data_IF_753935177129
#
_entry.id   IF_753935177129
#
_cell.length_a   1.000
_cell.length_b   1.000
_cell.length_c   1.000
_cell.angle_alpha   90.00
_cell.angle_beta   90.00
_cell.angle_gamma   90.00
#
_symmetry.space_group_name_H-M   'P 1'
#
loop_
_entity.id
_entity.type
_entity.pdbx_description
1 polymer ?
#
# COMPACT_ATOMS: atom_id res chain seq x y z
N UNK A 1 -6.18 -2.07 -13.71
CA UNK A 1 -4.96 -2.92 -13.74
C UNK A 1 -4.01 -2.29 -13.20
N UNK A 2 -2.79 -2.94 -12.41
CA UNK A 2 -1.38 -2.29 -12.16
C UNK A 2 -0.98 -3.75 -13.27
N UNK A 3 0.15 -3.23 -13.93
CA UNK A 3 1.17 -4.37 -14.10
C UNK A 3 2.23 -4.03 -13.87
N UNK A 4 3.14 -4.56 -12.96
CA UNK A 4 4.72 -4.65 -12.86
C UNK A 4 5.14 -5.83 -13.77
N UNK A 5 6.48 -5.53 -14.43
CA UNK A 5 7.37 -6.33 -15.25
C UNK A 5 8.98 -6.16 -14.73
N UNK A 6 9.71 -6.81 -14.57
CA UNK A 6 10.81 -7.33 -14.11
C UNK A 6 10.85 -5.85 -13.69
N UNK A 7 11.10 -5.28 -12.36
CA UNK A 7 11.02 -4.71 -11.64
C UNK A 7 12.48 -4.36 -10.63
N UNK A 8 12.88 -3.29 -11.40
CA UNK A 8 14.12 -3.22 -9.91
C UNK A 8 14.17 -2.04 -9.71
N UNK A 9 14.68 -1.87 -8.41
CA UNK A 9 15.09 -0.53 -7.60
C UNK A 9 16.45 -0.74 -6.92
N UNK A 10 17.52 0.03 -6.92
CA UNK A 10 19.14 -0.19 -6.50
C UNK A 10 19.24 1.28 -5.89
N UNK A 11 19.33 1.49 -4.71
CA UNK A 11 19.87 2.42 -4.22
C UNK A 11 21.41 2.63 -3.67
N UNK A 12 22.01 3.67 -3.83
CA UNK A 12 23.31 4.21 -3.63
C UNK A 12 23.56 4.02 -2.09
N UNK A 13 24.18 3.13 -1.11
CA UNK A 13 24.50 3.07 0.33
C UNK A 13 24.59 5.00 0.73
N UNK A 14 24.57 5.67 1.73
CA UNK A 14 24.89 6.77 2.31
C UNK A 14 26.73 6.22 2.87
N UNK A 15 27.31 7.33 3.32
CA UNK A 15 28.27 7.24 3.90
C UNK A 15 28.22 6.18 5.22
N UNK A 16 27.24 6.20 6.27
CA UNK A 16 27.03 5.73 7.20
C UNK A 16 26.87 4.66 7.39
N UNK A 17 25.81 3.99 6.24
CA UNK A 17 25.25 2.98 6.01
C UNK A 17 26.60 2.07 5.39
N UNK A 18 27.78 2.64 4.72
CA UNK A 18 28.98 2.07 4.06
C UNK A 18 30.04 1.67 4.89
N UNK A 19 30.17 2.45 6.53
CA UNK A 19 30.53 2.02 7.76
C UNK A 19 30.05 0.69 8.24
N UNK A 20 28.80 0.96 8.54
CA UNK A 20 28.37 -0.40 9.30
C UNK A 20 28.17 -1.32 7.99
N UNK A 21 28.38 -1.24 7.07
CA UNK A 21 28.07 -3.00 5.81
C UNK A 21 29.58 -2.66 5.20
N UNK A 22 30.74 -1.62 5.71
CA UNK A 22 32.21 -2.88 5.23
C UNK A 22 32.41 -3.67 6.37
N UNK A 23 31.95 -3.59 7.35
CA UNK A 23 32.22 -5.23 8.40
C UNK A 23 32.02 -6.28 7.83
N UNK A 24 30.91 -6.68 6.50
CA UNK A 24 30.19 -7.54 6.18
C UNK A 24 30.37 -7.90 4.13
N UNK A 25 30.40 -6.88 3.87
CA UNK A 25 29.82 -6.57 2.00
C UNK A 25 30.70 -5.07 1.55
N UNK A 26 31.53 -5.80 0.20
CA UNK A 26 32.23 -4.62 -0.34
C UNK A 26 30.89 -4.64 -1.16
N UNK A 27 29.78 -4.27 -1.64
CA UNK A 27 28.85 -3.64 -2.69
C UNK A 27 28.37 -2.31 -1.88
N UNK A 28 28.56 -1.13 -2.74
CA UNK A 28 28.70 0.07 -2.84
C UNK A 28 26.98 0.74 -2.76
N UNK A 29 26.27 -0.37 -3.17
CA UNK A 29 24.73 -0.26 -3.23
C UNK A 29 23.83 -1.89 -3.00
N UNK A 30 22.26 -1.13 -2.46
CA UNK A 30 21.58 -2.63 -2.36
C UNK A 30 20.27 -2.33 -3.55
N UNK A 31 20.07 -3.78 -3.68
CA UNK A 31 18.90 -4.08 -4.57
C UNK A 31 17.56 -3.89 -3.69
N UNK A 32 16.65 -3.15 -3.34
CA UNK A 32 15.40 -3.13 -2.42
C UNK A 32 14.28 -3.64 -3.12
N UNK A 33 14.34 -3.94 -4.84
CA UNK A 33 13.46 -4.37 -5.43
C UNK A 33 14.11 -4.97 -6.53
N UNK A 34 14.22 -6.48 -7.13
CA UNK A 34 15.25 -7.06 -7.63
C UNK A 34 14.22 -7.97 -8.87
N UNK A 35 13.81 -7.74 -9.62
CA UNK A 35 13.04 -8.78 -10.44
C UNK A 35 12.08 -9.32 -10.71
N UNK A 36 11.18 -7.98 -9.82
CA UNK A 36 9.86 -8.36 -9.33
C UNK A 36 8.47 -8.63 -10.63
N UNK A 37 7.84 -9.29 -11.16
CA UNK A 37 7.02 -9.05 -11.70
C UNK A 37 5.83 -9.53 -11.35
N UNK A 38 4.41 -8.73 -11.40
CA UNK A 38 3.19 -8.78 -11.31
C UNK A 38 2.01 -8.18 -11.82
N UNK A 39 0.74 -9.00 -11.40
CA UNK A 39 -0.09 -8.24 -11.81
C UNK A 39 -1.58 -7.89 -10.87
N UNK A 40 -1.96 -6.73 -10.81
CA UNK A 40 -3.20 -6.54 -10.15
C UNK A 40 -4.52 -6.36 -10.87
N UNK A 41 -5.30 -7.30 -10.68
CA UNK A 41 -6.57 -6.87 -11.10
C UNK A 41 -7.63 -6.21 -10.71
N UNK A 42 -8.65 -5.43 -11.52
CA UNK A 42 -9.90 -4.96 -11.22
C UNK A 42 -10.76 -5.85 -9.94
N UNK A 43 -11.77 -5.26 -9.26
CA UNK A 43 -12.36 -5.93 -8.17
C UNK A 43 -11.59 -7.23 -7.35
N UNK A 44 -10.03 -7.02 -7.25
CA UNK A 44 -9.78 -8.38 -6.47
C UNK A 44 -8.62 -7.25 -5.69
N UNK A 45 -8.46 -7.98 -4.73
CA UNK A 45 -7.29 -7.24 -3.50
C UNK A 45 -5.97 -8.12 -3.72
N UNK A 46 -5.09 -7.30 -4.23
CA UNK A 46 -3.76 -8.14 -4.51
C UNK A 46 -2.79 -7.50 -3.11
N UNK A 47 -2.22 -9.07 -2.28
CA UNK A 47 -1.39 -8.82 -1.01
C UNK A 47 0.09 -8.79 -1.32
N UNK A 48 0.41 -8.37 -0.76
CA UNK A 48 2.13 -8.03 -0.91
C UNK A 48 2.26 -8.34 0.50
N UNK A 49 2.87 -9.85 0.93
CA UNK A 49 3.18 -9.84 1.77
C UNK A 49 4.91 -10.36 1.94
N UNK A 50 5.54 -9.90 3.63
CA UNK A 50 7.11 -10.21 3.31
C UNK A 50 7.53 -9.43 5.19
N UNK A 51 8.55 -9.43 5.55
CA UNK A 51 9.05 -8.68 6.24
C UNK A 51 9.48 -7.66 6.15
N UNK A 52 9.73 -6.69 7.72
CA UNK A 52 10.18 -5.40 7.13
C UNK A 52 11.87 -5.29 6.57
N UNK A 53 11.40 -4.49 5.70
CA UNK A 53 12.98 -4.03 4.99
C UNK A 53 13.09 -5.59 3.27
N UNK A 54 11.78 -5.50 3.39
CA UNK A 54 11.97 -6.64 1.93
C UNK A 54 11.66 -6.56 0.66
N UNK A 55 11.15 -4.96 0.93
CA UNK A 55 11.14 -4.01 -0.28
C UNK A 55 9.71 -3.61 -0.87
N UNK A 56 8.69 -4.17 -0.01
CA UNK A 56 6.95 -4.11 0.09
C UNK A 56 6.86 -2.30 -0.35
N UNK A 57 7.20 -1.54 0.81
CA UNK A 57 7.10 -0.60 0.56
C UNK A 57 7.53 0.52 -0.59
N UNK A 58 9.07 -0.12 -0.98
CA UNK A 58 9.43 0.39 -1.90
C UNK A 58 9.11 0.27 -3.15
N UNK A 59 8.16 -0.88 -3.56
CA UNK A 59 7.77 -1.56 -4.54
C UNK A 59 6.15 -0.53 -4.97
N UNK A 60 5.77 -0.44 -3.59
CA UNK A 60 4.13 0.42 -3.77
C UNK A 60 4.44 1.88 -4.02
N UNK A 61 5.66 2.21 -3.76
CA UNK A 61 6.18 3.67 -4.28
C UNK A 61 6.63 3.64 -5.51
N UNK A 62 6.81 3.00 -5.79
CA UNK A 62 7.66 2.81 -7.43
C UNK A 62 5.83 2.89 -8.16
N UNK A 63 4.82 2.16 -7.61
CA UNK A 63 3.60 1.65 -8.20
C UNK A 63 2.93 3.84 -8.25
N UNK A 64 3.59 4.19 -7.03
CA UNK A 64 2.94 5.34 -6.67
C UNK A 64 3.37 6.81 -7.35
N UNK A 65 4.38 6.40 -8.37
CA UNK A 65 5.48 7.65 -8.96
C UNK A 65 5.94 8.50 -8.09
N UNK A 66 5.94 8.00 -7.21
CA UNK A 66 7.00 8.24 -5.34
C UNK A 66 8.52 7.99 -5.88
N UNK A 67 8.86 7.15 -6.48
CA UNK A 67 10.44 7.02 -7.08
C UNK A 67 10.17 6.31 -8.49
N UNK A 68 11.03 6.57 -9.09
CA UNK A 68 11.60 5.66 -10.39
C UNK A 68 12.09 4.76 -10.42
N UNK A 69 11.74 3.58 -11.58
CA UNK A 69 12.66 2.44 -11.26
C UNK A 69 13.87 2.71 -11.41
N UNK A 70 15.01 1.74 -11.29
CA UNK A 70 16.80 1.35 -11.73
C UNK A 70 16.12 0.94 -13.74
N UNK A 71 15.20 0.17 -13.65
CA UNK A 71 14.97 -0.50 -14.78
C UNK A 71 13.26 -1.61 -14.35
N UNK A 72 13.16 -2.41 -15.68
CA UNK A 72 11.48 -2.57 -15.67
C UNK A 72 10.39 -1.43 -15.65
N UNK A 73 9.57 -2.18 -16.00
CA UNK A 73 8.40 -1.02 -16.43
C UNK A 73 7.09 -1.31 -15.29
N UNK A 74 6.09 -0.58 -15.21
CA UNK A 74 5.39 -0.16 -14.69
C UNK A 74 4.04 0.53 -15.39
N UNK A 75 2.98 -0.03 -15.30
CA UNK A 75 1.91 0.08 -15.68
C UNK A 75 0.17 0.37 -14.88
N UNK A 76 -0.30 1.40 -14.82
CA UNK A 76 -1.55 1.96 -13.72
C UNK A 76 -2.34 1.88 -14.74
N UNK A 77 -3.54 1.25 -14.94
CA UNK A 77 -4.77 2.11 -15.81
C UNK A 77 -4.49 1.95 -17.24
N UNK A 78 -3.45 1.51 -17.66
CA UNK A 78 -2.74 1.52 -18.72
C UNK A 78 -1.96 3.04 -19.05
N UNK A 79 -1.27 3.46 -17.80
CA UNK A 79 -0.67 4.41 -18.14
C UNK A 79 1.04 4.54 -17.23
N UNK A 80 2.27 4.39 -18.23
CA UNK A 80 3.05 4.59 -17.75
C UNK A 80 3.74 5.16 -16.33
N UNK A 81 3.88 4.76 -15.72
CA UNK A 81 4.90 5.57 -14.40
C UNK A 81 5.88 6.26 -14.20
N UNK A 82 6.81 6.48 -15.52
CA UNK A 82 8.16 7.04 -15.65
C UNK A 82 7.40 8.06 -16.69
N UNK A 83 6.71 7.97 -17.82
CA UNK A 83 6.34 8.63 -18.59
C UNK A 83 5.05 9.12 -18.58
N UNK A 84 4.17 9.00 -18.01
CA UNK A 84 2.71 9.77 -17.70
C UNK A 84 1.94 10.05 -16.17
N UNK A 85 3.38 10.35 -15.33
CA UNK A 85 3.49 10.09 -13.69
C UNK A 85 2.09 10.98 -13.45
N UNK A 86 1.67 12.08 -13.86
CA UNK A 86 0.50 12.75 -13.60
C UNK A 86 -1.00 12.11 -13.95
N UNK A 87 -1.02 11.64 -14.93
CA UNK A 87 -2.22 10.36 -15.46
C UNK A 87 -2.37 9.10 -14.07
N UNK A 88 -1.13 8.87 -13.97
CA UNK A 88 -1.14 7.48 -12.82
C UNK A 88 -1.53 8.14 -11.55
N UNK A 89 -1.41 9.09 -11.32
CA UNK A 89 -1.58 10.08 -9.98
C UNK A 89 -2.92 10.64 -9.96
N UNK A 90 -3.40 10.60 -10.94
CA UNK A 90 -5.24 10.43 -11.19
C UNK A 90 -6.08 9.56 -10.69
N UNK A 91 -5.43 8.55 -11.22
CA UNK A 91 -5.98 7.13 -11.24
C UNK A 91 -6.11 6.57 -9.72
N UNK A 92 -5.12 7.03 -8.54
CA UNK A 92 -4.40 6.55 -7.57
C UNK A 92 -4.44 6.93 -6.46
N UNK A 93 -5.15 6.18 -5.19
CA UNK A 93 -5.33 6.58 -3.35
C UNK A 93 -4.24 5.96 -3.42
N UNK A 94 -2.69 6.73 -2.40
CA UNK A 94 -1.98 6.05 -2.00
C UNK A 94 -1.61 6.49 -0.43
N UNK A 95 -2.06 5.57 0.43
CA UNK A 95 -2.09 5.30 1.89
C UNK A 95 -0.73 4.97 2.37
N UNK A 96 0.46 5.44 2.68
CA UNK A 96 1.50 5.13 3.47
C UNK A 96 1.30 5.77 5.41
N UNK A 97 2.19 4.90 5.76
CA UNK A 97 2.12 5.26 7.40
C UNK A 97 2.78 6.36 7.83
N UNK A 98 3.58 7.01 7.25
CA UNK A 98 4.31 7.40 7.08
C UNK A 98 4.25 9.37 6.80
N UNK A 99 2.75 9.45 6.06
CA UNK A 99 2.58 10.56 5.80
C UNK A 99 1.84 11.66 7.20
N UNK A 100 2.61 12.97 7.03
CA UNK A 100 1.85 13.52 8.08
C UNK A 100 1.56 14.60 7.59
N UNK A 101 -0.22 15.03 8.20
CA UNK A 101 -1.07 15.63 8.50
C UNK A 101 -0.97 17.29 9.01
N UNK A 102 -1.56 17.83 8.10
CA UNK A 102 -2.00 19.14 8.75
C UNK A 102 -2.56 19.34 9.80
N UNK A 103 -1.66 19.39 11.13
CA UNK A 103 -2.07 18.98 12.24
C UNK A 103 -2.92 20.36 12.66
N UNK A 104 -2.92 21.72 11.67
CA UNK A 104 -3.92 22.62 11.81
C UNK A 104 -5.21 22.25 11.45
N UNK A 105 -5.06 22.05 10.69
CA UNK A 105 -6.60 21.49 9.79
C UNK A 105 -7.73 20.27 10.63
N UNK A 106 -8.67 20.82 10.39
CA UNK A 106 -10.37 20.17 10.76
C UNK A 106 -9.85 18.75 9.56
N UNK A 107 -10.58 17.43 10.06
CA UNK A 107 -10.34 16.74 8.95
C UNK A 107 -11.94 17.05 7.73
N UNK A 108 -12.58 17.95 8.07
CA UNK A 108 -13.44 19.07 7.16
C UNK A 108 -12.73 19.33 6.09
N UNK A 109 -11.66 20.06 6.59
CA UNK A 109 -11.01 20.96 5.56
C UNK A 109 -10.07 20.21 4.76
N UNK A 110 -9.26 19.06 5.39
CA UNK A 110 -8.21 18.63 4.81
C UNK A 110 -8.51 17.67 3.63
N UNK A 111 -9.69 17.41 3.87
CA UNK A 111 -10.51 16.20 3.11
C UNK A 111 -11.03 17.06 1.79
N UNK A 112 -11.85 18.42 2.17
CA UNK A 112 -11.95 19.27 1.01
C UNK A 112 -10.82 20.04 0.15
N UNK A 113 -9.59 19.98 0.70
CA UNK A 113 -8.60 20.40 0.33
C UNK A 113 -7.99 19.53 -0.54
N UNK A 114 -7.75 18.22 -0.29
CA UNK A 114 -7.68 17.40 -1.12
C UNK A 114 -8.84 17.28 -2.38
N UNK A 115 -9.92 17.17 -2.03
CA UNK A 115 -11.09 17.31 -3.50
C UNK A 115 -10.72 18.23 -4.23
N UNK A 116 -10.19 19.63 -3.49
CA UNK A 116 -10.00 20.37 -4.95
C UNK A 116 -8.78 20.55 -5.44
N UNK A 117 -8.28 19.95 -5.00
CA UNK A 117 -6.63 19.19 -5.75
C UNK A 117 -7.09 18.48 -6.78
N UNK A 118 -8.10 17.38 -6.74
CA UNK A 118 -8.02 16.49 -7.59
C UNK A 118 -9.61 17.63 -8.80
N UNK A 119 -9.73 18.75 -8.41
CA UNK A 119 -11.38 19.12 -9.33
C UNK A 119 -12.36 18.62 -8.72
N UNK A 120 -12.58 18.38 -7.77
CA UNK A 120 -13.83 17.59 -7.54
C UNK A 120 -14.99 19.03 -7.74
N UNK A 121 -16.18 18.76 -8.33
CA UNK A 121 -17.86 18.86 -8.17
C UNK A 121 -17.89 19.00 -7.03
N UNK A 122 -18.49 20.32 -6.29
CA UNK A 122 -18.77 20.55 -5.32
C UNK A 122 -20.47 19.38 -4.64
N UNK A 123 -21.23 19.16 -5.86
CA UNK A 123 -22.15 18.38 -5.25
C UNK A 123 -21.56 16.57 -5.06
N UNK A 124 -20.30 16.49 -5.74
CA UNK A 124 -19.69 15.14 -5.62
C UNK A 124 -18.91 14.81 -4.76
N UNK A 125 -18.24 15.84 -3.68
CA UNK A 125 -17.67 15.99 -3.10
C UNK A 125 -18.20 15.65 -1.34
N UNK A 126 -19.53 16.47 -1.51
CA UNK A 126 -20.59 16.55 -0.73
C UNK A 126 -21.05 15.21 -0.26
N UNK A 127 -21.47 14.39 -1.35
CA UNK A 127 -22.37 12.82 -1.16
C UNK A 127 -20.71 12.09 -0.84
N UNK A 128 -19.86 12.15 -1.32
CA UNK A 128 -18.51 11.12 -1.24
C UNK A 128 -18.16 11.67 -0.13
N UNK A 129 -17.75 12.50 0.69
CA UNK A 129 -17.76 13.05 1.84
C UNK A 129 -18.57 12.22 2.93
N UNK A 130 -19.48 12.26 3.08
CA UNK A 130 -20.36 11.69 3.61
C UNK A 130 -20.25 10.04 3.94
N UNK A 131 -20.36 9.66 2.85
CA UNK A 131 -20.19 8.49 2.51
C UNK A 131 -19.02 7.79 3.30
N UNK A 132 -17.70 8.33 2.91
CA UNK A 132 -16.44 7.91 3.69
C UNK A 132 -16.33 8.34 5.13
N UNK A 133 -17.13 9.62 5.30
CA UNK A 133 -16.98 10.11 6.96
C UNK A 133 -17.99 8.95 7.68
N UNK A 134 -18.59 8.70 7.37
CA UNK A 134 -20.02 7.06 8.29
C UNK A 134 -19.60 6.10 7.84
N UNK A 135 -18.73 5.80 6.83
CA UNK A 135 -18.16 4.59 6.80
C UNK A 135 -16.81 4.41 7.92
N UNK A 136 -16.20 5.50 8.09
CA UNK A 136 -14.78 5.41 8.65
C UNK A 136 -15.46 5.98 9.97
N UNK A 137 -16.79 6.60 10.40
CA UNK A 137 -17.18 6.75 12.09
C UNK A 137 -16.18 8.41 12.32
N UNK A 138 -16.68 8.98 11.25
CA UNK A 138 -15.67 10.08 11.21
C UNK A 138 -16.42 11.42 11.86
N UNK A 139 -17.60 11.56 12.25
CA UNK A 139 -18.77 12.75 12.12
C UNK A 139 -18.20 13.69 13.38
N UNK A 140 -18.40 13.07 14.70
CA UNK A 140 -17.44 12.77 15.91
C UNK A 140 -16.81 14.26 16.41
N UNK A 141 -15.65 13.56 15.25
CA UNK A 141 -14.41 14.59 15.40
C UNK A 141 -14.20 15.34 13.65
N UNK A 142 -15.12 15.30 13.05
CA UNK A 142 -15.02 15.93 11.72
C UNK A 142 -14.25 17.62 11.38
N UNK A 143 -14.97 18.46 13.05
CA UNK A 143 -14.34 19.51 13.22
C UNK A 143 -13.37 19.65 14.28
N UNK A 144 -13.12 18.95 14.53
CA UNK A 144 -11.74 18.96 15.43
C UNK A 144 -9.85 18.80 14.87
N UNK A 145 -9.69 19.86 14.85
CA UNK A 145 -8.01 20.54 14.67
C UNK A 145 -7.31 18.85 14.65
N UNK A 146 -6.93 18.56 13.93
CA UNK A 146 -5.90 16.88 13.67
C UNK A 146 -5.07 16.44 14.66
N UNK A 147 -4.43 17.98 15.15
CA UNK A 147 -3.09 17.63 16.02
C UNK A 147 -4.07 17.05 17.38
N UNK A 148 -5.07 17.40 17.39
CA UNK A 148 -5.90 16.86 19.10
C UNK A 148 -6.82 15.50 19.00
N UNK A 149 -6.33 14.57 17.69
CA UNK A 149 -6.51 13.54 17.24
C UNK A 149 -5.98 12.37 18.04
N UNK A 150 -6.09 11.08 17.96
CA UNK A 150 -6.20 10.18 18.24
C UNK A 150 -5.02 9.11 16.64
N UNK A 151 -3.98 8.60 17.28
CA UNK A 151 -3.43 8.05 16.29
C UNK A 151 -4.46 7.13 15.17
N UNK A 152 -5.58 6.60 16.04
CA UNK A 152 -6.48 5.99 15.20
C UNK A 152 -7.08 7.29 13.99
N UNK A 153 -8.13 8.07 14.97
CA UNK A 153 -8.56 9.00 14.30
C UNK A 153 -7.56 9.43 13.37
N UNK A 154 -6.44 9.59 13.49
CA UNK A 154 -5.59 10.26 12.40
C UNK A 154 -5.16 9.57 11.16
N UNK A 155 -5.44 8.57 11.49
CA UNK A 155 -5.05 6.90 10.75
C UNK A 155 -6.79 7.64 9.76
N UNK A 156 -7.85 7.10 10.08
CA UNK A 156 -8.75 7.37 9.12
C UNK A 156 -9.14 8.62 8.45
N UNK A 157 -8.55 10.11 9.14
CA UNK A 157 -8.01 11.11 7.81
C UNK A 157 -7.49 10.84 6.97
N UNK A 158 -6.47 10.24 7.39
CA UNK A 158 -5.36 9.89 6.41
C UNK A 158 -6.13 9.11 4.81
N UNK A 159 -6.73 8.09 5.72
CA UNK A 159 -7.42 6.60 4.48
C UNK A 159 -8.28 8.00 3.97
N UNK A 160 -9.16 8.66 4.48
CA UNK A 160 -10.26 9.96 4.30
C UNK A 160 -9.68 10.82 3.14
N UNK A 161 -9.02 11.67 3.28
CA UNK A 161 -7.93 11.96 1.76
C UNK A 161 -8.02 11.40 0.86
N UNK A 162 -7.11 9.94 1.36
CA UNK A 162 -6.46 9.25 0.03
C UNK A 162 -7.76 8.68 -0.86
N UNK A 163 -8.66 8.63 -0.42
CA UNK A 163 -9.75 8.39 -1.45
C UNK A 163 -10.72 9.26 -1.72
N UNK A 164 -11.29 10.45 -1.26
CA UNK A 164 -11.93 11.25 -1.12
C UNK A 164 -12.59 11.51 -2.91
N UNK A 165 -11.35 11.77 -3.98
CA UNK A 165 -11.33 11.60 -5.33
C UNK A 165 -11.59 10.22 -5.95
N UNK A 166 -12.03 9.62 -5.37
CA UNK A 166 -12.63 8.15 -6.14
C UNK A 166 -11.70 7.38 -6.62
N UNK A 167 -10.24 6.94 -6.35
CA UNK A 167 -9.73 6.29 -7.50
C UNK A 167 -10.04 5.50 -7.87
N UNK A 168 -9.59 4.52 -8.91
CA UNK A 168 -9.61 3.56 -9.82
C UNK A 168 -8.76 2.41 -9.04
N UNK A 169 -7.80 2.94 -8.95
CA UNK A 169 -6.48 1.84 -7.76
C UNK A 169 -6.48 2.45 -6.37
N UNK A 170 -6.26 1.76 -5.49
CA UNK A 170 -6.03 1.78 -4.02
C UNK A 170 -4.95 1.04 -3.61
N UNK A 171 -3.84 1.72 -2.86
CA UNK A 171 -2.93 1.20 -2.53
C UNK A 171 -2.23 1.67 -1.04
N UNK A 172 -2.47 0.30 -0.36
CA UNK A 172 -2.23 0.77 0.92
C UNK A 172 -0.62 0.28 1.60
N UNK A 173 -0.20 1.04 2.72
CA UNK A 173 1.15 0.58 2.98
C UNK A 173 1.18 -0.12 4.41
N UNK A 174 0.82 -0.97 4.87
CA UNK A 174 0.48 -1.35 5.91
C UNK A 174 -0.47 -0.67 6.96
N UNK A 175 -1.86 -0.63 6.29
CA UNK A 175 -2.77 0.58 7.13
C UNK A 175 -3.26 0.52 8.23
N UNK A 176 -2.82 -0.57 8.60
CA UNK A 176 -3.28 -0.85 10.45
C UNK A 176 -2.38 -1.43 11.29
N UNK A 177 -0.95 -1.21 11.25
CA UNK A 177 0.29 -1.31 12.19
C UNK A 177 -0.05 -0.38 13.11
N UNK A 178 -0.10 -0.91 14.02
CA UNK A 178 0.10 0.14 15.46
C UNK A 178 -1.70 0.83 15.46
N UNK A 179 -2.51 0.19 15.47
CA UNK A 179 -3.96 0.24 15.78
C UNK A 179 -4.48 -0.38 16.50
N UNK A 180 -5.13 -0.04 17.21
CA UNK A 180 -6.20 -0.69 17.97
C UNK A 180 -7.35 -1.62 16.86
N UNK A 181 -7.76 -2.67 17.74
CA UNK A 181 -8.53 -3.63 16.71
C UNK A 181 -9.78 -3.16 16.50
N UNK A 182 -10.47 -2.06 16.61
CA UNK A 182 -11.38 -1.25 16.48
C UNK A 182 -11.19 -0.48 15.48
N UNK A 183 -10.45 -0.32 15.31
CA UNK A 183 -10.03 1.01 14.07
C UNK A 183 -8.74 -0.23 12.88
N UNK A 184 -8.32 -1.35 12.97
CA UNK A 184 -8.27 -2.21 12.15
C UNK A 184 -9.07 -2.66 11.35
N UNK A 185 -9.91 -2.65 12.30
CA UNK A 185 -11.87 -3.93 11.65
C UNK A 185 -11.75 -2.85 10.62
N UNK A 186 -12.03 -1.31 10.81
CA UNK A 186 -12.77 -0.56 10.20
C UNK A 186 -11.98 -0.28 8.67
N UNK A 187 -10.79 -0.45 8.57
CA UNK A 187 -9.75 -0.43 7.35
C UNK A 187 -9.89 -1.83 6.92
N UNK A 188 -10.00 -3.00 7.49
CA UNK A 188 -10.18 -4.14 7.22
C UNK A 188 -11.66 -3.69 5.88
N UNK A 189 -12.59 -3.51 6.51
CA UNK A 189 -14.15 -3.46 5.58
C UNK A 189 -13.92 -1.98 5.09
N UNK A 190 -13.14 -1.47 4.94
CA UNK A 190 -13.27 0.06 3.73
C UNK A 190 -12.08 -1.07 2.42
N UNK A 191 -10.49 -1.73 2.95
CA UNK A 191 -10.39 -2.58 1.59
C UNK A 191 -11.21 -3.53 0.67
N UNK A 192 -11.96 -3.72 1.59
CA UNK A 192 -13.40 -5.20 1.22
C UNK A 192 -14.18 -4.10 0.58
N UNK A 193 -14.59 -3.05 1.05
CA UNK A 193 -15.89 -2.42 0.09
C UNK A 193 -14.93 -1.52 -0.90
N UNK A 194 -14.49 -1.50 -0.96
CA UNK A 194 -13.35 -0.72 -2.38
C UNK A 194 -13.19 -2.09 -3.16
N UNK A 195 -12.90 -3.12 -3.29
CA UNK A 195 -12.53 -4.13 -3.90
C UNK A 195 -14.25 -4.48 -4.70
N UNK A 196 -15.61 -4.65 -3.48
CA UNK A 196 -16.58 -4.39 -4.13
C UNK A 196 -17.29 -3.97 -4.71
N UNK A 197 -16.99 -2.50 -5.06
CA UNK A 197 -16.61 -1.70 -5.96
C UNK A 197 -15.68 -1.78 -6.83
N UNK A 198 -15.50 -2.60 -7.46
CA UNK A 198 -14.95 -2.78 -8.75
C UNK A 198 -13.13 -2.78 -8.57
N UNK A 199 -12.99 -1.32 -7.39
CA UNK A 199 -11.41 -1.01 -7.48
C UNK A 199 -10.48 -2.34 -7.55
N UNK A 200 -9.02 -1.39 -8.33
CA UNK A 200 -8.03 -2.47 -7.74
C UNK A 200 -7.58 -2.23 -6.36
N UNK A 201 -6.96 -2.97 -5.61
CA UNK A 201 -6.73 -2.69 -4.47
C UNK A 201 -5.25 -3.52 -4.14
N UNK A 202 -4.51 -2.90 -3.88
CA UNK A 202 -2.99 -3.52 -3.67
C UNK A 202 -2.76 -3.20 -2.11
N UNK A 203 -2.43 -3.61 -1.00
CA UNK A 203 -1.47 -3.35 0.00
C UNK A 203 -0.94 -4.28 0.65
N UNK A 204 0.09 -4.39 1.35
CA UNK A 204 1.51 -4.16 1.83
C UNK A 204 1.01 -4.93 3.42
N UNK A 205 1.71 -5.91 3.89
CA UNK A 205 1.36 -6.45 5.39
C UNK A 205 2.34 -7.31 5.68
N UNK A 206 2.68 -7.69 7.16
CA UNK A 206 3.31 -8.57 7.98
C UNK A 206 2.62 -9.45 8.80
N UNK A 207 1.21 -9.37 8.83
CA UNK A 207 0.11 -9.54 9.59
C UNK A 207 -0.32 -10.66 8.98
N UNK A 208 -0.27 -12.12 9.05
CA UNK A 208 -0.89 -13.27 8.19
C UNK A 208 -2.42 -13.44 8.37
N UNK A 209 -2.91 -12.81 9.18
CA UNK A 209 -4.46 -12.43 9.84
C UNK A 209 -5.19 -11.76 8.97
N UNK A 210 -4.49 -10.43 8.50
CA UNK A 210 -4.87 -9.67 7.12
C UNK A 210 -5.06 -10.37 5.92
N UNK A 211 -3.69 -11.34 6.13
CA UNK A 211 -4.00 -11.78 4.44
C UNK A 211 -4.74 -13.01 4.31
N UNK A 212 -5.54 -13.83 5.34
CA UNK A 212 -6.04 -14.62 5.76
C UNK A 212 -7.95 -13.99 5.46
N UNK A 213 -7.74 -13.19 5.57
CA UNK A 213 -9.50 -12.31 5.88
C UNK A 213 -9.35 -11.46 4.51
N UNK A 214 -8.22 -11.05 3.79
CA UNK A 214 -8.63 -9.68 2.55
C UNK A 214 -7.68 -10.31 1.12
N UNK A 215 -7.16 -11.36 1.14
CA UNK A 215 -6.53 -11.59 0.05
C UNK A 215 -6.80 -12.48 -0.90
N UNK A 216 -7.60 -11.93 -2.32
CA UNK A 216 -7.99 -12.63 -3.44
C UNK A 216 -6.33 -13.23 -3.85
N UNK A 217 -5.15 -12.12 -4.54
CA UNK A 217 -4.78 -12.71 -5.06
C UNK A 217 -2.66 -12.38 -4.10
N UNK A 218 -2.19 -13.19 -4.12
CA UNK A 218 -0.51 -13.12 -2.86
C UNK A 218 0.49 -12.80 -3.81
N UNK A 219 1.33 -12.33 -3.49
CA UNK A 219 2.94 -12.06 -3.49
C UNK A 219 3.53 -11.97 -2.70
N UNK A 220 4.14 -12.82 -1.89
CA UNK A 220 5.42 -13.21 -0.62
C UNK A 220 6.79 -12.30 -1.75
N UNK A 221 7.14 -11.40 -0.99
CA UNK A 221 8.63 -10.58 -1.14
C UNK A 221 9.64 -10.80 0.30
N UNK A 222 11.12 -10.92 -0.30
CA UNK A 222 11.69 -11.69 0.50
C UNK A 222 13.28 -10.89 -0.35
N UNK A 223 13.87 -9.77 0.68
CA UNK A 223 15.07 -9.35 0.28
C UNK A 223 14.97 -8.15 -1.70
N UNK A 224 13.98 -8.01 -1.88
CA UNK A 224 13.89 -7.80 -3.03
C UNK A 224 13.05 -8.83 -3.78
N UNK A 225 13.28 -9.99 -3.62
CA UNK A 225 12.87 -10.84 -4.75
C UNK A 225 11.26 -11.61 -4.34
N UNK A 226 10.83 -12.27 -5.48
CA UNK A 226 9.53 -12.99 -5.37
C UNK A 226 9.86 -13.96 -5.17
N UNK A 227 9.21 -14.59 -3.60
CA UNK A 227 9.42 -16.16 -2.92
C UNK A 227 8.15 -16.55 -3.35
N UNK A 228 6.93 -16.02 -3.51
CA UNK A 228 5.88 -16.61 -4.09
C UNK A 228 4.87 -15.86 -4.96
N UNK A 229 4.28 -16.07 -6.10
CA UNK A 229 3.22 -15.40 -6.31
C UNK A 229 1.58 -16.56 -6.69
N UNK A 230 0.70 -16.01 -6.41
CA UNK A 230 -0.29 -16.70 -7.23
C UNK A 230 -1.37 -16.36 -6.56
N UNK A 231 -2.60 -17.12 -6.91
CA UNK A 231 -4.44 -16.84 -5.91
C UNK A 231 -4.14 -16.95 -4.66
N UNK A 232 -4.76 -16.45 -3.50
CA UNK A 232 -4.86 -16.93 -1.96
C UNK A 232 -5.18 -18.81 -1.93
N UNK A 233 -5.41 -19.10 -2.62
CA UNK A 233 -6.47 -20.18 -2.57
C UNK A 233 -5.24 -21.34 -3.39
N UNK A 234 -4.38 -20.90 -4.16
CA UNK A 234 -3.57 -22.21 -4.69
C UNK A 234 -2.27 -21.99 -3.85
N UNK A 235 -2.14 -20.81 -3.20
CA UNK A 235 -1.14 -20.74 -2.02
C UNK A 235 -1.64 -21.57 -0.96
N UNK A 236 -2.91 -21.93 -0.41
CA UNK A 236 -3.45 -22.39 0.57
C UNK A 236 -3.26 -24.15 0.11
N UNK A 237 -3.95 -24.33 -0.99
CA UNK A 237 -3.50 -25.96 -1.36
C UNK A 237 -2.12 -26.87 -1.70
N UNK A 238 -1.18 -25.12 -1.84
CA UNK A 238 0.45 -25.99 -2.23
C UNK A 238 1.15 -25.31 -1.01
N UNK A 239 0.47 -25.26 0.30
CA UNK A 239 1.17 -25.30 1.54
C UNK A 239 1.72 -26.94 2.10
N UNK A 240 2.70 -27.04 2.52
CA UNK A 240 3.65 -27.96 2.89
C UNK A 240 3.39 -28.17 4.24
N UNK A 241 3.47 -27.10 5.07
CA UNK A 241 3.22 -27.05 6.66
C UNK A 241 2.05 -26.75 6.88
N UNK A 242 1.54 -26.85 8.72
CA UNK A 242 0.54 -26.90 9.37
C UNK A 242 -0.37 -25.20 9.15
N UNK A 243 0.72 -24.38 9.51
CA UNK A 243 -0.01 -23.06 9.40
C UNK A 243 0.62 -22.26 8.03
N UNK A 244 -0.23 -20.91 7.86
CA UNK A 244 0.67 -19.87 7.23
C UNK A 244 1.80 -19.55 7.69
N UNK A 245 1.95 -19.16 8.84
CA UNK A 245 2.88 -18.37 9.54
C UNK A 245 4.44 -19.54 9.41
N UNK A 246 4.38 -20.76 9.41
CA UNK A 246 5.51 -22.26 9.15
C UNK A 246 5.36 -21.79 7.52
N UNK A 247 4.59 -21.79 6.50
CA UNK A 247 4.56 -22.04 5.44
C UNK A 247 5.54 -20.75 4.55
N UNK A 248 5.35 -19.50 5.65
CA UNK A 248 5.89 -18.24 5.31
C UNK A 248 7.13 -18.56 5.63
N UNK A 249 7.75 -18.84 6.67
CA UNK A 249 9.27 -19.03 7.19
C UNK A 249 9.68 -19.84 6.29
N UNK A 250 9.36 -20.99 5.57
CA UNK A 250 9.75 -22.63 4.59
C UNK A 250 10.21 -21.49 3.38
N UNK A 251 9.51 -20.76 2.68
CA UNK A 251 9.41 -19.70 1.29
C UNK A 251 10.54 -19.22 1.48
N UNK A 252 10.66 -18.18 2.63
CA UNK A 252 11.72 -17.07 2.86
C UNK A 252 13.53 -17.66 2.76
N UNK A 253 13.16 -18.86 3.54
CA UNK A 253 14.21 -19.88 3.81
C UNK A 253 14.97 -20.35 2.72
N UNK A 254 13.71 -21.12 1.87
CA UNK A 254 14.26 -21.61 0.40
C UNK A 254 14.58 -20.54 -0.79
N UNK A 255 14.08 -19.01 -0.24
CA UNK A 255 14.12 -17.74 -1.41
C UNK A 255 15.52 -17.32 -1.16
N UNK A 256 16.10 -17.12 0.17
CA UNK A 256 17.75 -17.06 1.05
C UNK A 256 18.37 -17.82 0.86
N UNK A 257 18.57 -19.33 0.17
CA UNK A 257 19.36 -19.96 -0.16
C UNK A 257 19.85 -19.90 -1.43
#
# INVERSE_FOLDING_TARGET
VITVDNLWKTFKLSREQKKELARTKTNKTVDAVAGVSFTCRPGKIFTLLGPNGAGKTTTLRLIATLLKPTSGSITVSGYDVVKEPLKVRAQIGFLTGTTKLYERLTPNELVKYYADLHGMEPANFRKRKEEIFSLLNMQEFANRRIGKLSTGMKQKVSIARTIIHDPAVVVFDEPTVGLDVITSRTIIELIRSSRNAGKTVIFSTHIMGEVNLLSDDLAIIHNGKLAYQGTYKEFQSQMKSDSMEEEFIRLLKEAGA
#
